data_IF_777651666152
#
_entry.id   IF_777651666152
#
_cell.length_a   1.000
_cell.length_b   1.000
_cell.length_c   1.000
_cell.angle_alpha   90.00
_cell.angle_beta   90.00
_cell.angle_gamma   90.00
#
_symmetry.space_group_name_H-M   'P 1'
#
loop_
_entity.id
_entity.type
_entity.pdbx_description
1 polymer ?
#
# COMPACT_ATOMS: atom_id res chain seq x y z
N UNK A 1 23.55 -15.64 24.99
CA UNK A 1 22.24 -15.10 24.53
C UNK A 1 22.68 -14.03 23.31
N UNK A 2 22.70 -14.96 21.97
CA UNK A 2 23.27 -13.77 20.72
C UNK A 2 21.63 -12.60 20.69
N UNK A 3 21.78 -11.44 20.51
CA UNK A 3 21.15 -10.32 20.43
C UNK A 3 19.93 -11.01 18.74
N UNK A 4 18.88 -11.62 19.19
CA UNK A 4 17.80 -11.51 17.96
C UNK A 4 18.18 -10.71 16.87
N UNK A 5 18.79 -10.84 15.41
CA UNK A 5 18.99 -9.22 14.57
C UNK A 5 17.87 -9.73 14.03
N UNK A 6 16.93 -8.88 14.20
CA UNK A 6 16.03 -8.81 13.20
C UNK A 6 15.56 -7.71 12.15
N UNK A 7 15.45 -8.21 11.16
CA UNK A 7 15.55 -7.11 9.91
C UNK A 7 14.77 -5.63 10.68
N UNK A 8 14.68 -4.64 9.74
CA UNK A 8 14.58 -3.24 9.78
C UNK A 8 13.09 -3.34 9.97
N UNK A 9 12.37 -2.79 10.96
CA UNK A 9 10.54 -2.76 11.17
C UNK A 9 9.98 -4.49 11.53
N UNK A 10 11.04 -5.10 11.72
CA UNK A 10 10.30 -6.22 12.51
C UNK A 10 10.32 -6.45 13.63
N UNK A 11 9.25 -6.94 14.03
CA UNK A 11 8.90 -6.93 15.49
C UNK A 11 8.97 -8.15 16.28
N UNK A 12 9.53 -8.79 17.45
CA UNK A 12 9.29 -9.82 17.59
C UNK A 12 8.34 -9.57 19.37
N UNK A 13 7.18 -10.23 19.74
CA UNK A 13 6.17 -10.34 20.73
C UNK A 13 5.83 -11.66 21.13
N UNK A 14 6.59 -12.30 22.24
CA UNK A 14 5.99 -13.16 23.27
C UNK A 14 4.77 -13.14 23.42
N UNK A 15 4.31 -14.00 23.60
CA UNK A 15 2.69 -14.23 24.22
C UNK A 15 2.57 -15.66 24.81
N UNK A 16 2.04 -15.67 25.75
CA UNK A 16 1.75 -16.95 26.73
C UNK A 16 0.41 -17.02 26.86
N UNK A 17 0.05 -18.54 26.31
CA UNK A 17 -1.29 -19.15 26.40
C UNK A 17 -2.00 -19.07 27.71
N UNK A 18 -3.12 -20.14 27.90
CA UNK A 18 -3.94 -20.00 29.10
C UNK A 18 -3.10 -20.99 29.62
N UNK A 19 -2.69 -22.50 29.13
CA UNK A 19 -2.14 -23.57 29.61
C UNK A 19 -0.04 -23.56 29.58
N UNK A 20 0.06 -22.08 29.70
CA UNK A 20 1.29 -21.76 29.80
C UNK A 20 2.06 -21.68 28.94
N UNK A 21 1.86 -22.42 28.12
CA UNK A 21 2.63 -22.21 26.56
C UNK A 21 3.19 -20.92 26.41
N UNK A 22 4.23 -20.46 25.84
CA UNK A 22 4.77 -19.70 25.60
C UNK A 22 5.10 -19.86 23.93
N UNK A 23 4.97 -18.10 23.28
CA UNK A 23 5.33 -18.53 21.37
C UNK A 23 5.75 -17.29 21.19
N UNK A 24 6.86 -16.84 20.41
CA UNK A 24 7.34 -15.71 19.64
C UNK A 24 6.55 -15.35 18.66
N UNK A 25 5.91 -14.37 18.06
CA UNK A 25 5.39 -13.80 17.03
C UNK A 25 6.40 -12.78 16.67
N UNK A 26 6.45 -13.08 14.99
CA UNK A 26 6.94 -12.27 14.23
C UNK A 26 6.12 -11.16 13.60
N UNK A 27 6.21 -9.74 13.42
CA UNK A 27 5.21 -9.54 12.81
C UNK A 27 6.52 -8.11 11.99
N UNK A 28 6.26 -8.12 10.24
CA UNK A 28 6.95 -7.68 9.59
C UNK A 28 6.41 -6.34 8.65
N UNK A 29 6.65 -5.45 9.05
CA UNK A 29 5.51 -4.00 7.96
C UNK A 29 5.51 -4.86 6.77
N UNK A 30 3.96 -4.05 6.34
CA UNK A 30 3.94 -4.37 4.92
C UNK A 30 5.02 -3.57 3.79
N UNK A 31 5.06 -4.38 2.65
CA UNK A 31 6.20 -3.81 1.65
C UNK A 31 5.43 -2.65 0.76
N UNK A 32 6.71 -1.69 0.90
CA UNK A 32 5.68 -0.58 0.38
C UNK A 32 7.11 0.25 -0.74
N UNK A 33 6.80 0.91 -1.72
CA UNK A 33 8.06 1.45 -2.79
C UNK A 33 7.56 2.98 -2.66
N UNK A 34 8.45 3.69 -3.02
CA UNK A 34 8.24 4.90 -3.64
C UNK A 34 7.52 5.68 -2.21
N UNK A 35 7.14 7.01 -2.63
CA UNK A 35 6.49 7.29 -3.79
C UNK A 35 7.46 7.92 -4.74
N UNK A 36 7.15 7.79 -5.82
CA UNK A 36 8.35 8.84 -6.88
C UNK A 36 7.35 9.20 -7.87
N UNK A 37 8.52 9.99 -8.68
CA UNK A 37 7.32 11.15 -9.87
C UNK A 37 7.85 9.86 -10.60
N UNK A 38 6.97 9.31 -11.66
CA UNK A 38 6.92 9.05 -13.15
C UNK A 38 6.11 9.85 -14.34
N UNK A 39 6.29 9.41 -15.32
CA UNK A 39 5.14 9.48 -16.43
C UNK A 39 4.30 8.35 -17.11
N UNK A 40 3.18 8.59 -16.90
CA UNK A 40 1.93 7.19 -17.48
C UNK A 40 2.44 7.10 -18.96
N UNK A 41 1.37 6.14 -19.01
CA UNK A 41 1.51 5.88 -20.94
C UNK A 41 1.28 6.77 -21.90
N UNK A 42 0.77 7.75 -21.42
CA UNK A 42 0.15 8.82 -22.08
C UNK A 42 1.73 10.39 -22.38
N UNK A 43 2.35 10.17 -21.21
CA UNK A 43 3.66 11.10 -21.55
C UNK A 43 3.24 12.26 -19.90
N UNK A 44 2.36 12.20 -19.08
CA UNK A 44 1.74 13.21 -18.30
C UNK A 44 2.47 12.83 -17.14
N UNK A 45 3.01 13.37 -16.21
CA UNK A 45 3.69 13.44 -14.64
C UNK A 45 2.55 12.66 -13.84
N UNK A 46 2.88 11.58 -13.26
CA UNK A 46 2.03 10.82 -12.04
C UNK A 46 3.06 11.09 -10.67
N UNK A 47 2.33 11.08 -9.73
CA UNK A 47 3.35 10.48 -8.45
C UNK A 47 2.47 8.82 -9.04
N UNK A 48 3.62 7.96 -8.33
CA UNK A 48 3.28 6.73 -7.59
C UNK A 48 3.56 6.05 -6.37
N UNK A 49 2.76 5.29 -6.06
CA UNK A 49 3.39 4.97 -4.78
C UNK A 49 2.92 3.50 -4.26
N UNK A 50 3.14 2.50 -3.99
CA UNK A 50 2.88 1.48 -3.69
C UNK A 50 3.49 0.83 -2.06
N UNK A 51 2.02 0.75 -1.28
CA UNK A 51 2.02 -0.07 -0.06
C UNK A 51 0.72 -1.27 -0.29
N UNK A 52 1.08 -2.39 0.30
CA UNK A 52 0.80 -3.65 0.48
C UNK A 52 0.47 -4.56 -0.66
N UNK A 53 1.14 -4.19 -1.74
CA UNK A 53 0.96 -4.42 -3.46
C UNK A 53 -0.62 -3.48 -3.78
N UNK A 54 -0.62 -2.29 -3.48
CA UNK A 54 -1.66 -2.12 -3.58
C UNK A 54 -0.82 -0.43 -4.24
N UNK A 55 -0.80 -0.36 -5.94
CA UNK A 55 -0.15 0.79 -6.42
C UNK A 55 -1.36 1.49 -6.44
N UNK A 56 -0.78 2.98 -6.28
CA UNK A 56 -1.55 4.15 -6.55
C UNK A 56 -0.69 5.34 -7.45
N UNK A 57 -1.78 5.54 -8.84
CA UNK A 57 -1.13 6.46 -9.38
C UNK A 57 -2.07 7.52 -9.16
N UNK A 58 -1.11 8.50 -9.60
CA UNK A 58 -1.80 9.96 -9.37
C UNK A 58 -1.01 11.23 -10.18
N UNK A 59 -2.01 11.35 -11.55
CA UNK A 59 -1.60 12.54 -12.10
C UNK A 59 -1.88 13.29 -12.11
N UNK A 60 -0.98 14.30 -12.81
CA UNK A 60 -0.93 15.70 -12.23
C UNK A 60 -2.69 16.11 -12.55
N UNK A 61 -3.40 17.16 -12.07
CA UNK A 61 -3.97 17.82 -12.19
C UNK A 61 -5.30 17.18 -11.54
N UNK A 62 -5.11 15.81 -11.70
CA UNK A 62 -6.60 14.68 -11.12
C UNK A 62 -6.31 14.82 -9.85
N UNK A 63 -8.09 14.64 -9.81
CA UNK A 63 -8.86 14.89 -7.96
C UNK A 63 -9.16 13.38 -7.78
N UNK A 64 -8.53 12.29 -8.45
CA UNK A 64 -8.57 10.87 -8.30
C UNK A 64 -7.44 10.19 -8.41
N UNK A 65 -7.31 9.21 -8.07
CA UNK A 65 -5.86 8.02 -8.01
C UNK A 65 -6.66 6.86 -8.50
N UNK A 66 -6.02 6.22 -9.31
CA UNK A 66 -5.63 5.10 -10.20
C UNK A 66 -5.49 3.97 -8.77
N UNK A 67 -6.14 2.68 -9.02
CA UNK A 67 -5.30 1.87 -7.53
C UNK A 67 -4.84 0.40 -8.56
N UNK A 68 -3.93 -0.37 -8.41
CA UNK A 68 -3.96 -1.35 -9.16
C UNK A 68 -3.17 -2.69 -7.85
N UNK A 69 -3.17 -3.96 -8.73
CA UNK A 69 -1.90 -4.77 -7.46
C UNK A 69 -1.00 -4.68 -8.45
N UNK A 70 -0.02 -4.77 -7.46
CA UNK A 70 1.53 -5.21 -8.23
C UNK A 70 2.42 -4.20 -7.46
N UNK A 71 3.63 -4.21 -8.30
CA UNK A 71 4.45 -3.19 -7.67
C UNK A 71 5.44 -2.38 -8.79
N UNK A 72 6.14 -0.64 -8.31
CA UNK A 72 5.86 0.24 -8.57
C UNK A 72 6.88 -0.25 -10.79
N UNK A 73 7.71 -1.26 -10.34
CA UNK A 73 8.39 -1.65 -11.96
C UNK A 73 7.81 -2.63 -12.29
N UNK A 74 7.05 -3.77 -11.88
CA UNK A 74 6.29 -4.97 -12.28
C UNK A 74 5.42 -4.82 -13.14
N UNK A 75 4.82 -6.19 -13.49
CA UNK A 75 3.82 -6.34 -13.84
C UNK A 75 2.14 -5.58 -12.76
N UNK A 76 0.96 -4.89 -13.31
CA UNK A 76 0.25 -4.16 -12.90
C UNK A 76 -1.06 -4.63 -12.88
N UNK A 77 -2.21 -5.29 -11.98
CA UNK A 77 -3.66 -5.69 -12.04
C UNK A 77 -4.21 -4.31 -12.51
N UNK A 78 -5.39 -3.78 -13.08
CA UNK A 78 -6.16 -2.75 -12.55
C UNK A 78 -6.79 -3.12 -11.33
N UNK A 79 -7.42 -2.45 -10.14
CA UNK A 79 -8.23 -2.66 -9.43
C UNK A 79 -9.23 -2.24 -8.97
N UNK A 80 -9.05 -0.58 -8.66
CA UNK A 80 -9.90 0.27 -8.76
C UNK A 80 -9.79 1.78 -9.85
N UNK A 81 -10.62 2.67 -10.63
CA UNK A 81 -10.56 3.49 -11.03
C UNK A 81 -11.27 4.63 -10.51
N UNK A 82 -11.09 5.59 -10.18
CA UNK A 82 -11.51 7.15 -9.43
C UNK A 82 -11.91 7.17 -8.13
N UNK A 83 -10.96 6.49 -7.52
CA UNK A 83 -10.63 6.92 -6.02
C UNK A 83 -10.45 8.67 -5.62
N UNK A 84 -11.50 8.61 -5.29
CA UNK A 84 -11.29 10.24 -4.90
C UNK A 84 -10.07 10.81 -3.62
N UNK A 85 -9.02 11.70 -4.09
CA UNK A 85 -7.93 11.94 -3.00
C UNK A 85 -8.46 13.85 -3.01
N UNK A 86 -8.70 14.08 -1.41
CA UNK A 86 -8.70 15.01 -1.41
C UNK A 86 -7.68 15.94 -0.71
N UNK A 87 -6.32 15.92 -1.62
CA UNK A 87 -5.63 16.51 -0.59
C UNK A 87 -4.33 17.09 -1.95
N UNK A 88 -3.55 17.74 -2.22
CA UNK A 88 -2.60 18.70 -2.54
C UNK A 88 -1.58 18.35 -3.82
N UNK A 89 -1.94 17.83 -4.94
CA UNK A 89 -0.72 16.91 -5.89
C UNK A 89 0.50 16.83 -5.22
N UNK A 90 1.25 15.94 -4.67
CA UNK A 90 2.66 15.77 -4.03
C UNK A 90 2.43 14.15 -3.54
N UNK A 91 4.18 13.71 -3.58
CA UNK A 91 4.26 12.49 -3.55
C UNK A 91 3.81 11.90 -1.69
N UNK A 92 4.55 13.00 -0.87
CA UNK A 92 3.65 12.96 0.58
C UNK A 92 2.58 12.51 0.54
N UNK A 93 1.85 13.36 -0.02
CA UNK A 93 0.40 13.33 0.30
C UNK A 93 -0.48 11.83 -0.08
N UNK A 94 0.28 11.65 -1.35
CA UNK A 94 -0.70 10.57 -2.13
C UNK A 94 0.24 8.88 -0.82
N UNK A 95 1.69 9.03 -0.23
CA UNK A 95 1.71 8.08 0.44
C UNK A 95 0.98 7.83 1.54
N UNK A 96 0.66 9.39 2.31
CA UNK A 96 -0.35 9.41 3.43
C UNK A 96 -1.51 8.69 3.13
N UNK A 97 -2.04 9.07 2.07
CA UNK A 97 -3.60 8.54 1.33
C UNK A 97 -3.63 6.93 1.32
N UNK A 98 -2.74 6.64 0.54
CA UNK A 98 -2.43 5.17 0.17
C UNK A 98 -1.79 4.08 1.05
N UNK A 99 -1.10 4.31 2.08
CA UNK A 99 -1.23 3.64 3.62
C UNK A 99 -2.98 3.56 3.90
N UNK A 100 -3.73 4.66 4.51
CA UNK A 100 -4.76 4.84 5.26
C UNK A 100 -5.82 4.01 4.33
N UNK A 101 -5.98 4.40 2.78
CA UNK A 101 -6.95 3.69 2.31
C UNK A 101 -6.86 1.94 1.95
N UNK A 102 -4.99 1.83 1.97
CA UNK A 102 -5.32 0.18 1.66
C UNK A 102 -5.12 -0.69 3.01
N UNK A 103 -5.32 -0.14 4.51
CA UNK A 103 -5.68 -0.29 5.27
C UNK A 103 -6.92 -0.51 5.72
N UNK A 104 -7.96 0.44 5.49
CA UNK A 104 -9.50 0.52 5.08
C UNK A 104 -9.55 -0.75 4.60
N UNK A 105 -9.02 -1.02 3.59
CA UNK A 105 -9.82 -2.21 2.24
C UNK A 105 -9.10 -3.69 3.26
N UNK A 106 -8.41 -3.96 3.72
CA UNK A 106 -7.68 -4.94 4.12
C UNK A 106 -8.31 -5.17 5.39
N UNK A 107 -9.01 -4.21 6.34
CA UNK A 107 -9.93 -4.54 7.67
C UNK A 107 -11.21 -4.74 7.13
N UNK A 108 -11.74 -4.63 5.62
CA UNK A 108 -13.13 -5.23 5.55
C UNK A 108 -14.29 -4.14 5.15
N UNK A 109 -13.60 -3.35 5.17
CA UNK A 109 -14.71 -1.66 4.59
C UNK A 109 -14.42 -1.32 3.29
N UNK A 110 -14.89 -2.98 2.68
CA UNK A 110 -14.70 -3.07 0.49
C UNK A 110 -15.41 -1.68 0.40
N UNK A 111 -14.79 -1.08 -0.38
CA UNK A 111 -15.68 -0.41 -1.40
C UNK A 111 -16.37 -1.11 -2.52
N UNK A 112 -16.75 -0.55 -3.08
CA UNK A 112 -17.68 -1.10 -4.89
C UNK A 112 -16.14 -1.33 -6.01
N UNK A 113 -16.23 -2.50 -5.75
CA UNK A 113 -15.22 -3.20 -7.07
C UNK A 113 -15.06 -2.62 -8.45
N UNK A 114 -14.62 -2.40 -9.18
CA UNK A 114 -14.62 -1.62 -10.19
C UNK A 114 -15.13 -3.04 -10.99
N UNK A 115 -16.32 -2.86 -11.70
CA UNK A 115 -16.76 -3.93 -12.74
C UNK A 115 -16.07 -4.54 -13.49
N UNK A 116 -15.08 -5.25 -13.88
CA UNK A 116 -14.45 -5.96 -14.74
C UNK A 116 -15.57 -6.55 -15.77
N UNK A 117 -15.78 -5.72 -17.04
CA UNK A 117 -16.26 -6.45 -17.97
C UNK A 117 -15.64 -7.56 -18.53
N UNK A 118 -15.57 -9.03 -18.28
CA UNK A 118 -14.99 -9.89 -19.20
C UNK A 118 -15.45 -10.06 -20.54
#
# INVERSE_FOLDING_TARGET
MEPLMLPPGVTAQEISYRNGRKQVIYTAPYPSEGPVLARDLLGRQAWMFMYAHFVFTWVEGAVQVQVSHGTLNGPKMPLWNGVSIPACWSGPALAEFGKAWALEQMTGIRGTPAVVSI
#
